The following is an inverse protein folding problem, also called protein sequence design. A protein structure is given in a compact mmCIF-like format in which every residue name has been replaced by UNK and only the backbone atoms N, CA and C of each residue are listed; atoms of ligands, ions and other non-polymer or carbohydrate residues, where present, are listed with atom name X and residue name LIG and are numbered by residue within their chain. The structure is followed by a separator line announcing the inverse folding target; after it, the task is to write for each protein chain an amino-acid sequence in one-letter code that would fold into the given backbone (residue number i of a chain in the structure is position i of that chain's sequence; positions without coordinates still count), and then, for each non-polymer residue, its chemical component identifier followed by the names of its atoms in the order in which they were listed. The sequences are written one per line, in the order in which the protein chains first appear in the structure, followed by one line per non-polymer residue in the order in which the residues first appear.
data_IF_421321242451
#
_entry.id   IF_421321242451
#
_cell.length_a   1.000
_cell.length_b   1.000
_cell.length_c   1.000
_cell.angle_alpha   90.00
_cell.angle_beta   90.00
_cell.angle_gamma   90.00
#
_symmetry.space_group_name_H-M   'P 1'
#
loop_
_entity.id
_entity.type
_entity.pdbx_description
1 polymer ?
#
# COMPACT_ATOMS: atom_id res chain seq x y z
N UNK A 1 -4.54 -22.72 -15.82
CA UNK A 1 -3.67 -22.76 -17.24
C UNK A 1 -2.25 -22.01 -17.16
N UNK A 2 -1.22 -22.63 -17.49
CA UNK A 2 -0.01 -21.68 -17.32
C UNK A 2 0.12 -21.18 -18.17
N UNK A 3 0.48 -19.63 -18.12
CA UNK A 3 0.51 -18.38 -19.21
C UNK A 3 1.76 -19.19 -20.00
N UNK A 4 2.09 -19.78 -20.98
CA UNK A 4 2.56 -20.24 -21.59
C UNK A 4 3.67 -18.95 -22.05
N UNK A 5 4.56 -18.59 -21.89
CA UNK A 5 5.21 -17.29 -22.30
C UNK A 5 5.70 -17.52 -24.16
N UNK A 6 5.01 -16.93 -24.68
CA UNK A 6 5.10 -17.09 -26.49
C UNK A 6 6.80 -17.22 -26.80
N UNK A 7 7.05 -16.48 -26.17
CA UNK A 7 8.51 -15.95 -26.74
C UNK A 7 9.53 -17.01 -25.97
N UNK A 8 9.61 -17.72 -25.05
CA UNK A 8 10.21 -18.76 -25.03
C UNK A 8 10.35 -20.17 -26.31
N UNK A 9 9.39 -19.80 -26.95
CA UNK A 9 9.20 -20.75 -28.23
C UNK A 9 9.58 -19.83 -29.90
N UNK A 10 10.40 -18.94 -29.59
CA UNK A 10 10.34 -18.36 -30.25
C UNK A 10 12.39 -18.32 -30.62
N UNK A 11 12.77 -18.35 -31.86
CA UNK A 11 14.22 -18.16 -32.18
C UNK A 11 14.90 -16.89 -31.86
N UNK A 12 16.47 -16.99 -31.30
CA UNK A 12 17.06 -15.37 -31.23
C UNK A 12 16.85 -14.89 -31.80
N UNK A 13 16.79 -14.64 -32.90
CA UNK A 13 16.48 -14.23 -34.35
C UNK A 13 15.23 -13.37 -34.26
N UNK A 14 14.51 -14.40 -34.10
CA UNK A 14 12.97 -13.74 -34.01
C UNK A 14 12.59 -13.00 -32.77
N UNK A 15 12.87 -13.53 -31.90
CA UNK A 15 13.31 -12.51 -30.47
C UNK A 15 14.15 -11.27 -30.62
N UNK A 16 14.94 -10.86 -31.10
CA UNK A 16 15.69 -9.67 -31.74
C UNK A 16 14.63 -8.69 -32.52
N UNK A 17 14.04 -9.63 -33.55
CA UNK A 17 13.19 -8.68 -34.35
C UNK A 17 11.70 -8.51 -33.44
N UNK A 18 11.59 -8.83 -32.60
CA UNK A 18 10.70 -9.07 -31.47
C UNK A 18 10.25 -7.51 -30.90
N UNK A 19 11.83 -7.81 -30.51
CA UNK A 19 12.14 -6.55 -29.35
C UNK A 19 12.07 -5.64 -29.75
N UNK A 20 12.58 -5.17 -31.41
CA UNK A 20 13.10 -4.49 -32.11
C UNK A 20 11.42 -3.34 -32.72
N UNK A 21 10.80 -4.17 -32.68
CA UNK A 21 9.43 -4.01 -33.00
C UNK A 21 8.27 -3.07 -32.40
N UNK A 22 8.33 -4.13 -31.18
CA UNK A 22 8.04 -3.59 -29.49
C UNK A 22 8.70 -2.08 -29.60
N UNK A 23 10.06 -2.05 -29.60
CA UNK A 23 11.11 -0.98 -29.30
C UNK A 23 9.95 0.26 -30.53
N UNK A 24 10.47 0.11 -31.75
CA UNK A 24 9.72 1.20 -32.71
C UNK A 24 7.98 1.70 -32.24
N UNK A 25 7.63 0.59 -32.30
CA UNK A 25 6.30 0.97 -31.71
C UNK A 25 6.15 2.25 -30.87
N UNK A 26 6.93 1.83 -29.71
CA UNK A 26 7.37 2.50 -28.35
C UNK A 26 7.71 4.12 -28.84
N UNK A 27 8.51 4.09 -29.65
CA UNK A 27 9.35 5.26 -30.17
C UNK A 27 8.45 5.83 -31.07
N UNK A 28 7.02 5.33 -31.66
CA UNK A 28 6.39 6.05 -32.30
C UNK A 28 4.93 6.25 -31.54
N UNK A 29 4.91 5.81 -30.60
CA UNK A 29 4.10 6.07 -29.59
C UNK A 29 4.17 7.07 -28.58
N UNK A 30 5.56 7.70 -28.52
CA UNK A 30 6.38 8.84 -27.82
C UNK A 30 6.47 8.21 -26.57
N UNK A 31 6.15 6.98 -25.77
CA UNK A 31 6.17 6.64 -24.96
C UNK A 31 7.74 6.44 -24.53
N UNK A 32 8.38 7.16 -23.90
CA UNK A 32 9.76 7.27 -23.53
C UNK A 32 10.15 6.26 -22.14
N UNK A 33 9.32 5.87 -21.45
CA UNK A 33 8.92 5.31 -20.14
C UNK A 33 7.86 4.69 -20.12
N UNK A 34 7.27 3.68 -19.82
CA UNK A 34 6.07 2.77 -18.94
C UNK A 34 5.36 3.44 -17.71
N UNK A 35 5.23 4.78 -18.29
CA UNK A 35 4.12 5.53 -17.25
C UNK A 35 3.08 4.78 -15.56
N UNK A 36 3.95 4.41 -14.98
CA UNK A 36 3.65 3.53 -13.86
C UNK A 36 2.51 4.68 -12.90
N UNK A 37 1.14 4.08 -13.11
CA UNK A 37 0.22 4.50 -12.64
C UNK A 37 -0.47 3.82 -11.81
N UNK A 38 0.13 3.97 -9.84
CA UNK A 38 -0.99 3.16 -9.67
C UNK A 38 -2.56 3.01 -9.56
N UNK A 39 -3.08 2.14 -9.42
CA UNK A 39 -4.56 2.11 -8.86
C UNK A 39 -4.81 2.13 -7.63
N UNK A 40 -4.82 2.92 -6.99
CA UNK A 40 -5.25 3.82 -5.34
C UNK A 40 -6.39 2.92 -4.86
N UNK A 41 -5.81 1.76 -4.11
CA UNK A 41 -7.31 0.69 -2.86
C UNK A 41 -7.10 1.37 -2.14
N UNK A 42 -8.22 1.34 -1.01
CA UNK A 42 -8.02 1.59 0.21
C UNK A 42 -9.82 0.52 1.04
N UNK A 43 -10.03 0.44 1.94
CA UNK A 43 -10.59 -0.31 2.80
C UNK A 43 -12.03 1.07 2.41
N UNK A 44 -13.03 -0.19 1.58
CA UNK A 44 -14.41 0.99 1.84
C UNK A 44 -15.34 1.08 3.58
N UNK A 45 -15.19 2.45 3.84
CA UNK A 45 -15.86 2.77 4.82
C UNK A 45 -16.87 2.49 4.86
N UNK A 46 -18.32 2.64 4.04
CA UNK A 46 -19.06 1.88 3.75
C UNK A 46 -19.34 0.35 3.60
N UNK A 47 -18.02 -0.30 3.11
CA UNK A 47 -18.91 -1.56 3.18
C UNK A 47 -17.77 -2.09 3.60
N UNK A 48 -17.26 -2.14 4.79
CA UNK A 48 -16.56 -3.53 5.65
C UNK A 48 -16.09 -4.39 4.99
N UNK A 49 -16.46 -4.81 4.41
CA UNK A 49 -15.88 -6.56 3.47
C UNK A 49 -15.16 -6.08 2.01
N UNK A 50 -14.85 -4.77 1.32
CA UNK A 50 -14.50 -4.36 0.01
C UNK A 50 -13.25 -3.71 0.31
N UNK A 51 -12.73 -3.56 -0.56
CA UNK A 51 -11.82 -2.72 -0.88
C UNK A 51 -12.59 -2.06 -1.88
N UNK A 52 -11.78 -0.64 -1.99
CA UNK A 52 -12.72 0.41 -2.91
C UNK A 52 -11.28 0.88 -4.11
N UNK A 53 -11.37 1.33 -5.27
CA UNK A 53 -10.60 1.16 -6.49
C UNK A 53 -10.89 3.01 -6.14
N UNK A 54 -9.87 3.75 -6.82
CA UNK A 54 -10.16 5.03 -7.31
C UNK A 54 -11.40 5.32 -8.59
N UNK A 55 -11.33 4.48 -9.34
CA UNK A 55 -12.41 4.59 -9.81
C UNK A 55 -13.79 4.23 -9.66
N UNK A 56 -14.30 3.95 -8.28
CA UNK A 56 -15.22 3.69 -8.11
C UNK A 56 -15.52 1.99 -8.21
N UNK A 57 -14.63 1.30 -8.61
CA UNK A 57 -14.49 -0.20 -8.61
C UNK A 57 -14.59 -0.81 -7.13
N UNK A 58 -15.27 -1.86 -6.63
CA UNK A 58 -15.39 -2.52 -5.53
C UNK A 58 -14.80 -4.12 -5.58
N UNK A 59 -13.77 -4.34 -4.40
CA UNK A 59 -12.92 -5.65 -5.07
C UNK A 59 -12.86 -6.07 -3.05
N UNK A 60 -13.53 -7.58 -3.58
CA UNK A 60 -13.40 -8.51 -2.24
C UNK A 60 -11.74 -8.85 -1.38
N UNK A 61 -11.28 -9.13 -2.74
CA UNK A 61 -9.59 -9.10 -2.87
C UNK A 61 -9.01 -8.55 -3.68
N UNK A 62 -7.48 -8.05 -3.50
CA UNK A 62 -6.32 -8.01 -4.06
C UNK A 62 -5.13 -9.21 -4.06
N UNK A 63 -5.22 -9.24 -5.15
CA UNK A 63 -4.23 -10.74 -5.23
C UNK A 63 -3.32 -9.83 -6.03
N UNK A 64 -2.25 -10.60 -6.01
CA UNK A 64 -1.14 -10.04 -6.63
C UNK A 64 0.47 -10.44 -5.70
N UNK A 65 1.83 -9.48 -6.46
CA UNK A 65 3.03 -9.71 -5.50
C UNK A 65 3.34 -8.26 -4.82
N UNK A 66 3.80 -8.43 -3.69
CA UNK A 66 3.73 -6.71 -3.20
C UNK A 66 5.43 -6.47 -3.74
N UNK A 67 5.53 -5.35 -4.29
CA UNK A 67 7.13 -5.12 -5.05
C UNK A 67 7.55 -3.60 -3.92
N UNK A 68 6.93 -3.23 -2.94
CA UNK A 68 7.17 -2.26 -1.81
C UNK A 68 6.27 -2.22 -0.90
N UNK A 69 6.46 -2.30 -0.02
CA UNK A 69 5.97 -1.89 1.32
C UNK A 69 6.16 -0.35 2.35
N UNK A 70 5.70 0.45 2.44
CA UNK A 70 6.42 1.91 2.54
C UNK A 70 5.44 2.13 4.84
N UNK A 71 5.90 2.24 4.92
CA UNK A 71 5.64 2.88 6.29
C UNK A 71 5.50 4.74 6.24
N UNK A 72 4.60 4.93 6.56
CA UNK A 72 3.56 6.45 6.37
C UNK A 72 3.20 6.59 7.76
N UNK A 73 2.97 7.80 8.50
CA UNK A 73 2.76 8.65 9.08
C UNK A 73 2.21 10.30 9.05
N UNK A 74 1.03 10.18 9.06
CA UNK A 74 0.09 11.66 9.01
C UNK A 74 -0.24 12.21 10.04
N UNK A 75 -0.07 13.65 10.09
CA UNK A 75 -0.75 14.07 10.88
C UNK A 75 -1.42 15.39 10.17
N UNK A 76 -2.98 15.64 10.51
CA UNK A 76 -3.87 16.88 10.00
C UNK A 76 -4.14 17.40 11.26
N UNK A 77 -4.04 19.03 11.83
CA UNK A 77 -4.47 19.52 12.77
C UNK A 77 -5.81 19.70 12.79
N UNK A 78 -6.56 19.65 11.26
CA UNK A 78 -7.74 19.67 11.28
C UNK A 78 -8.55 18.60 10.72
N UNK A 79 -10.23 17.97 11.35
CA UNK A 79 -10.76 16.98 10.95
C UNK A 79 -10.92 16.58 9.40
N UNK A 80 -10.94 15.44 9.05
CA UNK A 80 -11.15 15.28 7.67
C UNK A 80 -12.76 15.70 7.44
N UNK A 81 -12.74 16.32 6.05
CA UNK A 81 -13.91 17.18 5.74
C UNK A 81 -13.97 16.59 3.80
N UNK A 82 -15.27 15.38 3.75
CA UNK A 82 -15.85 14.76 2.50
C UNK A 82 -14.94 15.76 1.37
N UNK A 83 -14.50 14.79 0.50
CA UNK A 83 -14.37 15.81 -0.53
C UNK A 83 -13.13 16.84 -0.39
N UNK A 84 -12.22 16.66 0.78
CA UNK A 84 -10.82 17.55 0.65
C UNK A 84 -10.06 16.90 0.26
N UNK A 85 -9.30 17.05 -0.89
CA UNK A 85 -7.85 17.02 -0.95
C UNK A 85 -6.38 17.70 -0.17
N UNK A 86 -6.60 18.04 0.96
CA UNK A 86 -6.03 18.39 1.57
C UNK A 86 -4.58 18.01 2.04
N UNK A 87 -3.56 18.45 2.07
CA UNK A 87 -2.35 18.00 2.90
C UNK A 87 -2.39 17.74 4.10
N UNK A 88 -1.31 16.77 4.78
CA UNK A 88 -1.29 16.82 6.23
C UNK A 88 -0.33 17.71 6.52
N UNK A 89 -0.48 18.23 7.69
CA UNK A 89 0.42 19.21 8.22
C UNK A 89 1.82 18.57 8.56
N UNK A 90 1.49 17.19 8.79
CA UNK A 90 3.04 16.71 9.00
C UNK A 90 2.98 15.13 8.05
N UNK A 91 4.32 14.59 7.18
CA UNK A 91 4.42 13.27 7.02
C UNK A 91 5.72 13.04 7.29
N UNK A 92 5.57 11.84 7.46
CA UNK A 92 7.16 11.22 7.00
C UNK A 92 6.82 9.57 6.69
N UNK A 93 7.85 9.72 5.83
CA UNK A 93 7.89 8.21 4.80
C UNK A 93 8.95 7.45 4.94
N UNK A 94 8.65 5.69 4.93
CA UNK A 94 9.89 5.40 4.76
C UNK A 94 10.36 4.72 5.97
N UNK A 95 11.47 5.55 6.06
CA UNK A 95 12.17 5.61 7.74
C UNK A 95 11.69 6.17 8.79
N UNK A 96 10.79 6.95 8.93
CA UNK A 96 9.71 7.53 9.46
C UNK A 96 10.60 8.26 10.99
N UNK A 97 11.73 8.76 10.58
CA UNK A 97 13.18 9.41 11.36
C UNK A 97 11.86 10.92 11.70
N UNK A 98 12.10 11.69 10.71
CA UNK A 98 11.54 12.55 10.98
C UNK A 98 10.09 13.68 9.81
N UNK A 99 9.39 14.64 10.45
CA UNK A 99 7.98 15.39 9.39
C UNK A 99 7.98 16.63 9.35
N UNK A 100 7.46 16.89 8.30
CA UNK A 100 7.69 18.41 8.53
C UNK A 100 7.56 18.90 9.63
N UNK A 101 7.86 20.02 10.69
CA UNK A 101 8.09 20.35 11.59
C UNK A 101 7.04 21.97 11.87
N UNK A 102 6.38 22.14 12.62
CA UNK A 102 5.40 23.16 12.70
C UNK A 102 6.61 24.15 13.60
N UNK A 103 6.18 25.38 12.61
CA UNK A 103 6.86 26.74 13.40
C UNK A 103 6.71 27.16 15.29
N UNK A 104 6.05 26.43 15.78
CA UNK A 104 5.69 26.35 17.51
C UNK A 104 6.11 25.33 17.89
N UNK A 105 6.71 24.63 17.05
CA UNK A 105 7.06 22.65 17.56
C UNK A 105 5.60 22.30 18.27
N UNK A 106 4.66 22.37 17.99
CA UNK A 106 3.30 21.91 18.04
C UNK A 106 3.00 19.63 17.77
N UNK A 107 3.95 20.05 16.77
CA UNK A 107 4.12 18.80 15.75
C UNK A 107 5.39 18.61 14.74
N UNK A 108 5.41 17.45 14.62
CA UNK A 108 6.71 16.92 13.54
C UNK A 108 8.02 16.99 14.21
N UNK A 109 9.10 17.40 13.28
CA UNK A 109 10.63 17.29 14.10
C UNK A 109 10.73 15.64 13.84
N UNK A 110 11.68 15.02 14.99
CA UNK A 110 11.90 13.79 14.93
C UNK A 110 10.93 12.64 15.89
N UNK A 111 10.18 12.27 14.98
CA UNK A 111 8.77 10.91 14.83
C UNK A 111 9.01 10.25 16.27
N UNK A 112 10.22 10.00 16.92
CA UNK A 112 9.74 9.26 18.00
C UNK A 112 9.53 9.83 19.38
N UNK A 113 9.88 11.18 19.47
CA UNK A 113 9.81 12.28 20.60
C UNK A 113 8.59 13.25 20.12
N UNK A 114 7.85 13.38 18.80
CA UNK A 114 6.53 13.92 18.59
C UNK A 114 5.04 13.98 19.44
N UNK A 115 5.23 15.32 20.14
CA UNK A 115 3.95 15.18 20.91
C UNK A 115 2.51 14.64 20.09
N UNK A 116 2.50 15.09 19.04
CA UNK A 116 1.07 13.99 18.35
C UNK A 116 1.04 12.45 17.55
N UNK A 117 2.60 11.97 18.03
CA UNK A 117 2.70 10.59 18.26
C UNK A 117 2.39 9.89 19.20
N UNK A 118 2.16 10.51 20.49
CA UNK A 118 2.19 10.23 21.77
C UNK A 118 0.45 9.62 22.19
N UNK A 119 0.46 8.42 23.07
CA UNK A 119 -1.11 8.13 23.07
C UNK A 119 -1.93 8.56 23.74
N UNK A 120 -3.02 8.83 23.76
CA UNK A 120 -3.94 9.54 24.09
C UNK A 120 -4.26 11.02 23.52
N UNK A 121 -3.75 11.26 22.81
CA UNK A 121 -3.39 12.61 21.73
C UNK A 121 -4.68 12.44 20.45
N UNK A 122 -5.20 11.05 20.32
CA UNK A 122 -6.09 11.14 18.85
C UNK A 122 -7.31 12.35 19.63
N UNK A 123 -8.59 12.89 18.86
CA UNK A 123 -9.42 13.76 19.21
C UNK A 123 -9.95 13.70 19.65
N UNK A 124 -10.62 14.21 20.46
CA UNK A 124 -11.56 14.25 21.89
C UNK A 124 -12.61 13.09 22.18
N UNK A 125 -12.16 12.52 23.05
CA UNK A 125 -12.77 11.02 22.59
C UNK A 125 -12.62 9.93 23.04
N UNK A 126 -11.52 9.85 22.04
CA UNK A 126 -10.71 8.37 22.17
C UNK A 126 -9.29 8.41 22.99
N UNK A 127 -9.54 7.64 24.20
CA UNK A 127 -8.39 8.07 25.23
C UNK A 127 -7.33 6.99 24.79
N UNK A 128 -7.38 6.45 23.64
CA UNK A 128 -6.68 4.89 23.44
C UNK A 128 -5.90 5.42 22.19
N UNK A 129 -6.08 6.02 21.24
CA UNK A 129 -5.41 6.71 20.06
C UNK A 129 -4.26 7.69 19.89
N UNK A 130 -3.54 8.01 18.58
CA UNK A 130 -2.68 8.75 18.48
C UNK A 130 -3.14 9.75 17.48
N UNK A 131 -2.34 10.63 17.80
CA UNK A 131 -3.06 11.83 16.28
C UNK A 131 -2.66 11.93 14.90
N UNK A 132 -1.23 10.95 15.50
CA UNK A 132 -0.38 11.31 14.38
C UNK A 132 -0.90 9.33 13.92
N UNK A 133 -1.44 9.25 12.56
CA UNK A 133 -1.95 8.05 12.16
C UNK A 133 -0.75 7.33 11.44
N UNK A 134 -0.34 6.56 11.68
CA UNK A 134 0.53 5.26 11.15
C UNK A 134 -0.20 4.36 10.48
N UNK A 135 0.24 3.97 8.63
CA UNK A 135 -0.14 3.50 7.96
C UNK A 135 0.78 2.70 7.06
N UNK A 136 0.41 1.31 6.63
CA UNK A 136 1.24 0.32 5.64
C UNK A 136 0.59 0.80 4.18
N UNK A 137 1.30 1.75 3.10
CA UNK A 137 1.43 1.77 1.85
C UNK A 137 2.01 0.94 1.15
N UNK A 138 1.62 -0.51 0.42
CA UNK A 138 1.74 -1.72 -0.57
C UNK A 138 1.79 -0.92 -1.63
N UNK A 139 2.96 -1.28 -2.42
CA UNK A 139 2.97 -1.09 -4.04
C UNK A 139 3.00 -3.03 -4.58
N UNK A 140 1.59 -2.76 -5.11
CA UNK A 140 1.04 -4.55 -6.27
C UNK A 140 1.48 -4.47 -7.04
N UNK A 141 2.18 -5.55 -7.73
CA UNK A 141 1.92 -5.63 -9.02
C UNK A 141 0.24 -6.82 -8.84
N UNK A 142 -0.61 -6.28 -9.25
CA UNK A 142 -1.96 -7.07 -9.53
C UNK A 142 -2.26 -7.77 -10.51
N UNK A 143 -2.63 -9.31 -10.24
CA UNK A 143 -3.07 -9.96 -11.76
C UNK A 143 -4.30 -9.31 -12.54
N UNK A 144 -5.43 -8.41 -11.81
CA UNK A 144 -6.38 -7.83 -12.21
C UNK A 144 -6.34 -6.53 -12.31
N UNK A 145 -5.97 -6.01 -11.76
CA UNK A 145 -6.00 -4.42 -11.70
C UNK A 145 -4.85 -3.71 -11.88
N UNK A 146 -3.59 -4.45 -12.70
CA UNK A 146 -2.72 -3.58 -12.56
C UNK A 146 -1.47 -3.70 -11.47
N UNK A 147 -1.08 -2.47 -11.51
CA UNK A 147 -0.02 -1.40 -10.66
C UNK A 147 -1.36 -0.97 -9.67
N UNK A 148 -0.67 -1.25 -8.23
CA UNK A 148 -1.61 -0.72 -7.59
C UNK A 148 -1.15 -0.36 -6.12
N UNK A 149 -1.31 0.47 -5.59
CA UNK A 149 -1.31 1.49 -4.27
C UNK A 149 -2.29 1.02 -2.99
N UNK A 150 -2.32 -0.15 -2.52
CA UNK A 150 -2.72 -0.50 -1.49
C UNK A 150 -2.63 0.36 0.43
N UNK A 151 -3.42 1.57 0.46
CA UNK A 151 -3.36 1.75 1.85
C UNK A 151 -4.05 0.73 3.34
N UNK A 152 -3.14 0.00 4.03
CA UNK A 152 -3.53 -0.55 4.98
C UNK A 152 -3.39 0.02 6.26
N UNK A 153 -4.60 0.19 7.10
CA UNK A 153 -4.79 0.96 8.41
C UNK A 153 -4.05 0.54 9.34
N UNK A 154 -3.62 1.31 10.65
CA UNK A 154 -3.25 1.14 11.53
C UNK A 154 -3.78 -0.38 12.40
N UNK A 155 -4.94 -0.73 12.80
CA UNK A 155 -5.25 -1.70 12.80
C UNK A 155 -4.83 -3.08 12.09
N UNK A 156 -4.75 -3.16 10.81
CA UNK A 156 -4.24 -3.95 10.03
C UNK A 156 -2.43 -4.04 10.05
N UNK A 157 -1.76 -3.12 10.42
CA UNK A 157 -0.39 -3.26 10.20
C UNK A 157 0.11 -4.49 10.70
N UNK A 158 -0.23 -4.63 12.07
CA UNK A 158 0.23 -6.28 12.39
C UNK A 158 0.00 -7.06 11.91
N UNK A 159 -1.43 -7.77 11.20
CA UNK A 159 -1.25 -8.67 10.17
C UNK A 159 -0.35 -8.39 9.20
N UNK A 160 0.63 -7.68 8.90
CA UNK A 160 1.04 -7.29 7.31
C UNK A 160 2.79 -7.67 7.84
N UNK A 161 2.93 -7.12 8.90
CA UNK A 161 4.15 -7.49 9.66
C UNK A 161 4.59 -8.80 10.16
N UNK A 162 3.31 -9.49 10.69
CA UNK A 162 3.29 -10.69 10.87
C UNK A 162 3.59 -11.85 9.56
N UNK A 163 2.90 -11.50 8.72
CA UNK A 163 2.80 -12.18 7.17
C UNK A 163 4.40 -12.03 6.87
N UNK A 164 4.69 -10.88 6.56
CA UNK A 164 6.17 -10.20 6.26
C UNK A 164 7.23 -10.64 6.97
N UNK A 165 7.06 -11.43 8.24
CA UNK A 165 7.86 -11.86 9.79
C UNK A 165 7.95 -13.11 8.96
N UNK A 166 6.35 -13.98 8.57
CA UNK A 166 6.58 -15.66 8.64
C UNK A 166 7.11 -15.59 7.12
N UNK A 167 7.24 -15.40 6.25
CA UNK A 167 7.63 -15.22 5.19
C UNK A 167 9.09 -15.20 5.49
N UNK A 168 10.05 -14.16 6.38
CA UNK A 168 11.09 -14.22 6.10
C UNK A 168 12.08 -15.27 6.89
N UNK A 169 11.09 -15.48 7.88
CA UNK A 169 11.40 -17.06 8.67
C UNK A 169 11.55 -17.77 7.71
N UNK A 170 11.06 -18.29 6.55
CA UNK A 170 10.91 -19.40 5.75
C UNK A 170 11.69 -19.16 4.63
N UNK A 171 12.87 -18.25 4.90
CA UNK A 171 14.05 -17.63 3.82
C UNK A 171 13.51 -16.62 2.40
N UNK A 172 11.96 -16.42 2.16
CA UNK A 172 10.88 -15.42 2.00
C UNK A 172 10.55 -14.45 1.47
N UNK A 173 11.01 -13.62 0.95
CA UNK A 173 10.90 -12.18 0.74
C UNK A 173 8.89 -12.19 0.44
N UNK A 174 8.23 -11.00 0.64
CA UNK A 174 6.86 -10.89 0.44
C UNK A 174 6.99 -10.47 -1.73
N UNK A 175 8.10 -10.31 -2.00
CA UNK A 175 8.19 -10.03 -3.59
C UNK A 175 8.60 -11.23 -4.00
N UNK A 176 8.73 -12.42 -3.70
CA UNK A 176 8.86 -13.87 -3.81
C UNK A 176 7.81 -14.47 -4.26
N UNK A 177 6.79 -13.70 -3.27
CA UNK A 177 5.27 -14.68 -3.03
C UNK A 177 4.16 -13.92 -3.40
N UNK A 178 3.33 -14.71 -4.03
CA UNK A 178 2.11 -14.46 -4.67
C UNK A 178 0.79 -14.15 -3.66
N UNK A 179 0.26 -13.00 -3.18
CA UNK A 179 -0.48 -13.03 -2.19
C UNK A 179 -1.87 -12.63 -2.49
N UNK A 180 -2.89 -13.05 -1.52
CA UNK A 180 -4.05 -12.39 -1.67
C UNK A 180 -4.19 -11.88 -0.66
N UNK A 181 -4.75 -10.79 -0.76
CA UNK A 181 -4.80 -9.47 0.67
C UNK A 181 -6.83 -9.26 0.59
N UNK A 182 -7.30 -9.43 1.83
CA UNK A 182 -8.87 -9.51 2.02
C UNK A 182 -8.88 -8.60 3.29
N UNK A 183 -10.26 -8.20 2.83
CA UNK A 183 -10.77 -7.49 4.26
C UNK A 183 -12.05 -7.96 4.53
N UNK A 184 -11.91 -8.36 6.05
CA UNK A 184 -13.32 -8.62 6.59
C UNK A 184 -13.63 -7.93 7.81
N UNK A 185 -14.66 -7.23 8.20
CA UNK A 185 -14.76 -6.83 9.21
C UNK A 185 -14.01 -5.30 9.32
N UNK A 186 -13.70 -5.14 8.28
CA UNK A 186 -12.63 -3.83 8.55
C UNK A 186 -11.20 -4.09 9.15
N UNK A 187 -10.88 -5.68 8.69
CA UNK A 187 -9.27 -6.38 9.23
C UNK A 187 -9.24 -6.55 7.80
N UNK A 188 -7.73 -6.24 7.65
CA UNK A 188 -7.13 -7.00 6.23
C UNK A 188 -6.29 -7.62 6.88
N UNK A 189 -6.67 -8.80 6.26
CA UNK A 189 -6.10 -10.32 6.11
C UNK A 189 -4.76 -10.46 4.89
N UNK A 190 -3.60 -11.02 5.45
CA UNK A 190 -2.81 -11.91 4.32
C UNK A 190 -2.83 -12.92 4.12
N UNK A 191 -2.69 -13.60 3.22
CA UNK A 191 -1.81 -15.12 2.82
C UNK A 191 -1.34 -15.32 1.84
N UNK A 192 -0.67 -16.56 1.30
CA UNK A 192 -0.33 -16.61 0.41
C UNK A 192 -1.18 -17.41 -0.78
N UNK A 193 -1.09 -17.02 -2.06
CA UNK A 193 -1.96 -17.30 -3.24
C UNK A 193 -0.82 -18.76 -3.76
N UNK A 194 -1.75 -20.01 -3.13
CA UNK A 194 -1.04 -20.74 -3.54
C UNK A 194 -1.09 -21.62 -4.44
N UNK A 195 -2.53 -20.92 -5.51
CA UNK A 195 -2.76 -21.48 -6.86
C UNK A 195 -1.90 -20.53 -7.59
N UNK A 196 -1.51 -18.93 -7.20
CA UNK A 196 -0.47 -18.81 -8.48
C UNK A 196 0.76 -19.01 -8.67
N UNK A 197 1.09 -18.54 -9.36
CA UNK A 197 2.62 -19.36 -9.76
C UNK A 197 3.46 -18.02 -8.95
N UNK A 198 5.08 -18.39 -8.41
CA UNK A 198 5.64 -17.22 -7.82
C UNK A 198 6.25 -16.73 -8.96
N UNK A 199 7.05 -15.45 -8.64
CA UNK A 199 7.84 -14.84 -9.54
C UNK A 199 9.08 -15.31 -10.12
N UNK A 200 9.21 -15.49 -11.21
CA UNK A 200 10.58 -16.05 -11.68
C UNK A 200 11.35 -15.10 -11.04
N UNK A 201 13.31 -15.56 -11.23
CA UNK A 201 14.08 -14.39 -11.07
C UNK A 201 14.23 -13.47 -11.89
N UNK A 202 13.53 -13.31 -13.12
CA UNK A 202 13.57 -12.20 -13.96
C UNK A 202 12.70 -11.25 -13.71
N UNK A 203 11.53 -11.61 -13.16
CA UNK A 203 10.74 -10.45 -12.58
C UNK A 203 10.78 -10.59 -11.68
N UNK A 204 11.24 -11.00 -10.48
CA UNK A 204 12.18 -10.36 -9.20
C UNK A 204 13.12 -9.03 -9.85
N UNK A 205 14.13 -9.57 -10.93
CA UNK A 205 14.95 -8.47 -11.51
C UNK A 205 14.49 -6.93 -11.66
N UNK A 206 13.34 -7.35 -12.44
CA UNK A 206 12.73 -6.33 -12.62
C UNK A 206 11.75 -5.80 -11.70
N UNK A 207 11.36 -6.28 -11.09
CA UNK A 207 10.47 -5.68 -9.98
C UNK A 207 11.66 -4.56 -8.96
N UNK A 208 13.00 -5.07 -8.78
CA UNK A 208 14.07 -4.36 -8.40
C UNK A 208 14.46 -3.47 -9.10
N UNK A 209 14.38 -3.48 -10.67
CA UNK A 209 14.59 -2.20 -10.91
C UNK A 209 13.58 -0.89 -10.97
N UNK A 210 12.61 -1.23 -10.80
CA UNK A 210 10.87 -0.38 -10.78
C UNK A 210 10.94 -0.12 -9.77
N UNK A 211 11.09 -0.54 -8.73
CA UNK A 211 11.17 -0.17 -6.71
C UNK A 211 10.93 1.75 -6.90
N UNK A 212 12.47 1.89 -7.20
CA UNK A 212 12.66 3.38 -7.16
C UNK A 212 11.36 4.34 -7.76
N UNK A 213 10.93 3.63 -8.99
CA UNK A 213 9.78 4.51 -9.67
C UNK A 213 8.58 4.57 -8.27
N UNK A 214 8.52 2.86 -7.65
CA UNK A 214 7.15 2.51 -7.11
C UNK A 214 7.32 3.52 -5.46
N UNK A 215 8.24 3.65 -5.19
CA UNK A 215 8.83 4.17 -3.83
C UNK A 215 8.12 5.59 -4.15
N UNK A 216 8.88 6.21 -5.21
CA UNK A 216 9.16 7.86 -5.20
C UNK A 216 6.95 7.88 -5.53
N UNK A 217 6.42 7.54 -6.13
CA UNK A 217 5.02 7.52 -6.52
C UNK A 217 4.55 7.98 -5.15
N UNK A 218 4.27 6.21 -4.35
CA UNK A 218 4.37 6.47 -3.32
C UNK A 218 4.12 7.80 -2.10
N UNK A 219 5.42 7.85 -1.89
CA UNK A 219 5.81 9.07 -1.68
C UNK A 219 5.14 10.67 -1.82
N UNK A 220 5.24 10.23 -2.96
CA UNK A 220 4.70 11.53 -3.23
C UNK A 220 3.04 12.05 -3.42
N UNK A 221 2.44 10.45 -3.15
CA UNK A 221 1.25 10.25 -2.67
C UNK A 221 0.73 10.26 -1.43
N UNK A 222 1.55 10.32 -0.59
CA UNK A 222 1.73 9.87 0.38
C UNK A 222 1.02 10.88 1.13
N UNK A 223 0.19 11.06 1.89
CA UNK A 223 -0.63 12.70 2.16
C UNK A 223 -1.23 13.39 1.30
N UNK A 224 -1.59 12.82 0.11
CA UNK A 224 -2.54 13.18 -1.23
C UNK A 224 -4.04 12.26 -0.70
N UNK A 225 -4.54 12.60 0.38
CA UNK A 225 -5.29 11.59 0.87
C UNK A 225 -7.20 11.48 -0.29
N UNK A 226 -6.85 10.34 -1.00
CA UNK A 226 -8.17 10.19 -1.16
C UNK A 226 -9.17 9.77 -0.06
N UNK A 227 -10.50 10.85 -0.17
CA UNK A 227 -11.17 9.94 0.69
C UNK A 227 -11.42 8.95 1.48
N UNK A 228 -11.54 8.94 2.66
CA UNK A 228 -12.53 8.02 3.71
C UNK A 228 -12.54 6.89 3.51
N UNK A 229 -11.66 5.89 4.65
CA UNK A 229 -11.42 4.77 5.34
C UNK A 229 -10.97 4.85 6.21
N UNK A 230 -11.64 4.24 7.42
CA UNK A 230 -11.36 4.65 9.04
C UNK A 230 -11.12 6.27 9.57
N UNK A 231 -11.85 7.17 9.77
CA UNK A 231 -12.58 7.55 10.48
C UNK A 231 -13.41 6.32 11.18
N UNK A 232 -12.68 5.77 12.22
CA UNK A 232 -12.89 4.65 13.50
C UNK A 232 -14.34 5.13 13.43
N UNK A 233 -15.65 5.28 13.32
CA UNK A 233 -17.70 5.68 14.01
C UNK A 233 -17.15 4.69 14.98
N UNK A 234 -16.74 5.14 16.10
CA UNK A 234 -17.31 4.49 17.42
C UNK A 234 -18.08 3.18 17.06
N UNK A 235 -17.43 2.05 17.82
CA UNK A 235 -18.15 0.73 18.09
C UNK A 235 -18.13 1.02 19.42
N UNK A 236 -19.64 1.84 20.02
CA UNK A 236 -20.23 2.01 21.13
C UNK A 236 -20.87 0.46 21.34
N UNK A 237 -20.49 0.14 22.63
CA UNK A 237 -20.93 -1.38 23.19
C UNK A 237 -20.15 -2.25 22.59
N UNK A 238 -19.36 -3.42 23.62
CA UNK A 238 -19.37 -4.68 23.53
C UNK A 238 -18.39 -4.96 24.43
N UNK A 239 -19.36 -4.97 25.63
CA UNK A 239 -19.21 -6.36 26.44
C UNK A 239 -17.81 -6.40 27.50
N UNK A 240 -17.23 -6.39 28.39
CA UNK A 240 -16.53 -6.51 29.51
C UNK A 240 -16.27 -8.70 29.47
N UNK A 241 -15.38 -8.54 29.23
CA UNK A 241 -14.87 -9.92 29.84
C UNK A 241 -12.97 -9.74 30.30
N UNK A 242 -13.14 -9.20 31.51
CA UNK A 242 -11.75 -9.52 32.53
C UNK A 242 -12.33 -10.71 33.18
N UNK A 243 -11.50 -12.02 32.70
CA UNK A 243 -11.80 -13.18 33.62
C UNK A 243 -10.59 -13.61 34.37
N UNK A 244 -10.23 -13.30 35.87
CA UNK A 244 -9.10 -13.49 36.72
C UNK A 244 -8.32 -15.17 35.92
#
# INVERSE_FOLDING_TARGET
MTSTDLTTQMTPQELAEYQAAIDEMRVQDGSKAFDLRLMKVSLDGAEADRFKANDGSKHAVVAGVVVVARKVRVFYTEKYKQGSHERPNCLAVGNMVQGSEAPNGEFGGTCAICPMNEWGTADKGAAKGKACSERRVLGILSNELGPVQLGIPSTSIGAWDLMASSLRGRGKNYFQVPMRIIVSQGKVTFSVDDEASPPTPIDIMEMAKSRAEWIAIIEREAGVDEAAGYDAEDDGDGGGYYGT
#
